data_IF_845241456941
#
_entry.id   IF_845241456941
#
_cell.length_a   1.000
_cell.length_b   1.000
_cell.length_c   1.000
_cell.angle_alpha   90.00
_cell.angle_beta   90.00
_cell.angle_gamma   90.00
#
_symmetry.space_group_name_H-M   'P 1'
#
loop_
_entity.id
_entity.type
_entity.pdbx_description
1 polymer ?
#
# COMPACT_ATOMS: atom_id res chain seq x y z
N UNK A 1 -15.03 21.00 17.40
CA UNK A 1 -14.15 20.38 17.37
C UNK A 1 -14.15 19.15 17.25
N UNK A 2 -14.45 18.82 15.73
CA UNK A 2 -14.74 17.28 15.69
C UNK A 2 -13.78 16.33 15.71
N UNK A 3 -14.06 15.43 16.87
CA UNK A 3 -13.23 14.42 16.96
C UNK A 3 -13.04 13.49 15.90
N UNK A 4 -12.11 13.46 15.62
CA UNK A 4 -11.25 12.08 13.76
C UNK A 4 -10.54 11.00 14.99
N UNK A 5 -11.31 10.62 16.26
CA UNK A 5 -10.86 9.62 16.62
C UNK A 5 -10.44 8.47 15.75
N UNK A 6 -9.72 7.91 15.33
CA UNK A 6 -9.44 5.93 14.48
C UNK A 6 -10.28 5.42 14.83
N UNK A 7 -11.00 5.32 15.99
CA UNK A 7 -12.79 4.55 15.82
C UNK A 7 -13.61 5.30 15.83
N UNK A 8 -13.78 6.51 15.34
CA UNK A 8 -15.12 7.15 14.70
C UNK A 8 -14.67 6.97 13.54
N UNK A 9 -13.40 6.46 12.92
CA UNK A 9 -13.44 6.29 11.39
C UNK A 9 -13.85 4.77 10.74
N UNK A 10 -13.11 4.05 11.77
CA UNK A 10 -13.48 1.83 11.62
C UNK A 10 -14.81 2.32 11.76
N UNK A 11 -16.05 3.00 12.70
CA UNK A 11 -17.44 2.77 12.94
C UNK A 11 -17.81 3.19 11.82
N UNK A 12 -17.61 4.32 11.10
CA UNK A 12 -18.35 4.76 9.97
C UNK A 12 -18.20 3.98 8.71
N UNK A 13 -16.86 3.02 8.38
CA UNK A 13 -16.33 2.51 7.52
C UNK A 13 -16.79 0.72 7.17
N UNK A 14 -17.28 0.60 8.43
CA UNK A 14 -17.24 -1.20 7.91
C UNK A 14 -18.46 -1.77 7.52
N UNK A 15 -17.52 -2.76 6.41
CA UNK A 15 -18.04 -3.56 5.48
C UNK A 15 -16.58 -3.76 4.28
N UNK A 16 -17.10 -4.79 3.83
CA UNK A 16 -15.93 -5.12 2.51
C UNK A 16 -15.77 -3.77 1.67
N UNK A 17 -14.46 -3.73 1.06
CA UNK A 17 -14.24 -3.05 -0.10
C UNK A 17 -14.14 -3.36 -1.22
N UNK A 18 -15.34 -2.87 -1.88
CA UNK A 18 -15.56 -3.83 -2.84
C UNK A 18 -15.97 -2.81 -4.19
N UNK A 19 -16.12 -1.43 -3.74
CA UNK A 19 -16.23 -0.05 -5.56
C UNK A 19 -15.27 0.97 -5.22
N UNK A 20 -15.02 1.14 -6.26
CA UNK A 20 -14.18 2.53 -6.42
C UNK A 20 -14.55 3.71 -5.62
N UNK A 21 -15.85 4.16 -5.44
CA UNK A 21 -16.20 4.99 -4.99
C UNK A 21 -15.62 4.70 -3.04
N UNK A 22 -15.81 3.76 -2.92
CA UNK A 22 -15.60 3.64 -1.54
C UNK A 22 -14.13 3.25 -1.21
N UNK A 23 -13.23 3.05 -2.23
CA UNK A 23 -11.51 3.20 -2.20
C UNK A 23 -11.41 4.34 -2.25
N UNK A 24 -11.79 5.70 -3.00
CA UNK A 24 -11.58 7.13 -3.00
C UNK A 24 -12.16 7.55 -1.62
N UNK A 25 -12.89 7.32 -1.17
CA UNK A 25 -13.79 7.74 -0.03
C UNK A 25 -13.14 7.44 0.96
N UNK A 26 -12.15 6.01 1.67
CA UNK A 26 -11.42 5.56 2.62
C UNK A 26 -9.66 6.48 1.82
N UNK A 27 -9.50 6.39 0.86
CA UNK A 27 -8.37 7.44 0.14
C UNK A 27 -8.05 8.57 0.82
N UNK A 28 -9.29 9.38 0.35
CA UNK A 28 -9.92 10.78 0.69
C UNK A 28 -9.72 11.00 2.08
N UNK A 29 -10.30 10.67 3.07
CA UNK A 29 -10.08 10.38 4.42
C UNK A 29 -9.29 10.09 5.01
N UNK A 30 -8.37 9.24 4.66
CA UNK A 30 -7.04 8.97 5.28
C UNK A 30 -6.02 10.01 4.83
N UNK A 31 -5.65 10.66 3.69
CA UNK A 31 -4.47 11.57 3.25
C UNK A 31 -5.36 12.99 3.62
N UNK A 32 -6.72 13.22 3.78
CA UNK A 32 -6.77 14.10 4.80
C UNK A 32 -6.37 14.19 6.21
N UNK A 33 -6.41 12.83 6.68
CA UNK A 33 -5.84 12.60 8.31
C UNK A 33 -3.98 13.06 8.51
N UNK A 34 -3.69 12.27 7.28
CA UNK A 34 -2.06 12.32 6.88
C UNK A 34 -1.71 13.62 6.52
N UNK A 35 -2.23 14.53 5.88
CA UNK A 35 -2.11 15.79 5.56
C UNK A 35 -2.73 16.91 6.56
N UNK A 36 -3.33 16.51 8.13
CA UNK A 36 -4.04 17.66 8.99
C UNK A 36 -4.80 18.33 8.04
N UNK A 37 -5.64 18.00 6.91
CA UNK A 37 -6.70 18.47 6.69
C UNK A 37 -7.99 18.31 6.99
N UNK A 38 -8.84 19.09 7.03
CA UNK A 38 -10.14 19.09 7.56
C UNK A 38 -11.10 18.03 6.48
N UNK A 39 -11.99 17.28 7.07
CA UNK A 39 -12.41 16.09 6.59
C UNK A 39 -13.42 16.47 5.77
N UNK A 40 -13.53 16.13 4.90
CA UNK A 40 -14.74 16.33 3.42
C UNK A 40 -13.74 17.54 1.76
N UNK A 41 -12.03 17.76 2.82
CA UNK A 41 -11.53 19.01 2.18
C UNK A 41 -11.10 18.71 0.46
N UNK A 42 -10.50 17.11 0.63
CA UNK A 42 -9.98 16.89 -0.52
C UNK A 42 -11.36 16.55 -1.68
N UNK A 43 -12.90 15.60 -1.06
CA UNK A 43 -13.75 16.26 -2.52
C UNK A 43 -14.46 17.74 -2.44
N UNK A 44 -14.07 18.68 -2.09
CA UNK A 44 -14.09 20.07 -1.68
C UNK A 44 -13.69 20.20 -2.79
N UNK A 45 -12.46 20.53 -2.65
CA UNK A 45 -11.13 21.06 -4.02
C UNK A 45 -11.19 19.79 -4.95
N UNK A 46 -11.69 19.05 -5.31
CA UNK A 46 -11.61 18.30 -6.96
C UNK A 46 -13.37 18.87 -7.16
N UNK A 47 -14.52 19.26 -6.52
CA UNK A 47 -15.52 20.02 -7.13
C UNK A 47 -15.20 21.26 -7.45
N UNK A 48 -14.51 22.41 -6.79
CA UNK A 48 -14.44 23.68 -7.26
C UNK A 48 -13.10 24.13 -7.90
N UNK A 49 -12.41 22.55 -8.09
CA UNK A 49 -11.15 23.20 -8.73
C UNK A 49 -9.87 23.40 -8.54
N UNK A 50 -10.03 23.28 -6.93
CA UNK A 50 -8.77 23.84 -6.03
C UNK A 50 -7.21 23.19 -6.64
N UNK A 51 -6.46 23.98 -6.76
CA UNK A 51 -5.36 23.05 -7.41
C UNK A 51 -3.97 22.45 -5.78
N UNK A 52 -4.42 23.45 -4.80
CA UNK A 52 -3.65 22.68 -4.06
C UNK A 52 -4.69 23.09 -2.75
N UNK A 53 -4.63 21.96 -1.48
CA UNK A 53 -4.78 21.95 -0.53
C UNK A 53 -3.28 22.08 0.92
N UNK A 54 -3.81 22.71 2.03
CA UNK A 54 -2.47 23.21 2.66
C UNK A 54 -2.66 23.18 4.35
N UNK A 55 -2.09 22.74 5.21
CA UNK A 55 -2.06 22.87 6.53
C UNK A 55 -1.19 22.82 7.47
N UNK A 56 -0.63 22.92 8.33
CA UNK A 56 0.01 23.06 9.13
C UNK A 56 -0.18 21.67 9.81
N UNK A 57 1.09 21.24 10.42
CA UNK A 57 0.74 20.09 11.02
C UNK A 57 0.33 20.09 12.80
N UNK A 58 -0.45 19.39 12.81
CA UNK A 58 -1.10 19.02 14.11
C UNK A 58 -0.08 18.39 14.87
N UNK A 59 0.06 18.69 16.56
CA UNK A 59 0.74 17.90 17.57
C UNK A 59 0.33 16.55 17.11
N UNK A 60 1.47 15.62 17.74
CA UNK A 60 1.43 13.89 17.63
C UNK A 60 0.18 13.38 18.09
N UNK A 61 -0.01 13.70 19.28
CA UNK A 61 -1.44 13.56 20.04
C UNK A 61 -2.55 13.69 18.99
N UNK A 62 -2.98 14.69 18.30
CA UNK A 62 -4.38 14.65 17.70
C UNK A 62 -3.55 13.93 16.05
N UNK A 63 -2.64 13.23 15.46
CA UNK A 63 -2.65 12.83 14.75
C UNK A 63 -2.97 11.04 14.74
N UNK A 64 -3.37 10.75 15.49
CA UNK A 64 -3.53 9.00 15.78
C UNK A 64 -4.20 8.37 15.12
N UNK A 65 -5.01 9.23 13.93
CA UNK A 65 -5.63 8.46 12.24
C UNK A 65 -4.71 8.60 11.16
N UNK A 66 -3.51 9.49 11.20
CA UNK A 66 -2.60 9.54 10.78
C UNK A 66 -2.42 7.98 10.12
N UNK A 67 -1.51 7.59 8.95
CA UNK A 67 -0.72 6.58 8.50
C UNK A 67 0.91 6.65 10.05
N UNK A 68 1.02 5.33 10.32
CA UNK A 68 2.02 5.44 11.54
C UNK A 68 3.47 5.34 10.62
N UNK A 69 3.86 5.26 9.48
CA UNK A 69 4.95 4.77 9.02
C UNK A 69 5.77 6.22 8.76
N UNK A 70 5.31 7.05 8.95
CA UNK A 70 5.85 8.85 8.53
C UNK A 70 5.52 9.33 10.36
N UNK A 71 5.12 8.76 11.33
CA UNK A 71 4.48 9.68 12.21
C UNK A 71 5.91 10.66 12.79
N UNK A 72 5.70 11.88 13.36
CA UNK A 72 6.36 12.59 14.47
C UNK A 72 7.76 13.16 13.69
N UNK A 73 8.50 12.97 12.42
CA UNK A 73 9.97 12.82 12.35
C UNK A 73 9.90 14.51 10.82
N UNK A 74 9.12 14.47 10.63
CA UNK A 74 9.06 15.47 8.76
C UNK A 74 8.93 16.38 9.48
N UNK A 75 9.40 17.62 8.73
CA UNK A 75 9.04 19.45 8.24
C UNK A 75 8.35 19.31 7.19
N UNK A 76 8.13 18.35 6.32
CA UNK A 76 7.45 18.38 5.53
C UNK A 76 6.94 17.21 4.59
N UNK A 77 5.50 17.39 4.15
CA UNK A 77 4.91 15.99 3.17
C UNK A 77 4.37 16.51 2.56
N UNK A 78 4.48 16.21 1.32
CA UNK A 78 3.96 16.88 0.10
C UNK A 78 3.41 15.57 -0.94
N UNK A 79 2.43 15.82 -1.33
CA UNK A 79 1.56 14.21 -2.17
C UNK A 79 0.69 15.40 -3.27
N UNK A 80 0.54 14.40 -4.02
CA UNK A 80 -0.96 14.56 -4.96
C UNK A 80 -1.56 13.34 -5.43
N UNK A 81 -3.13 13.60 -5.01
CA UNK A 81 -4.17 12.46 -5.39
C UNK A 81 -5.20 13.59 -6.50
N UNK A 82 -5.67 12.36 -7.42
CA UNK A 82 -6.16 13.27 -8.34
C UNK A 82 -6.12 14.68 -9.20
N UNK A 83 -4.72 15.02 -9.04
CA UNK A 83 -4.77 16.46 -9.48
C UNK A 83 -4.88 17.53 -8.59
N UNK A 84 -4.79 17.07 -7.77
CA UNK A 84 -5.06 17.96 -6.02
C UNK A 84 -3.48 17.85 -5.46
N UNK A 85 -2.59 19.27 -5.58
CA UNK A 85 -1.89 19.04 -4.27
C UNK A 85 -2.20 18.58 -2.89
N UNK A 86 -1.51 17.99 -2.53
CA UNK A 86 -1.68 17.95 -0.95
C UNK A 86 -0.07 18.65 -0.39
N UNK A 87 -0.30 19.46 1.02
CA UNK A 87 0.98 19.99 1.88
C UNK A 87 0.56 19.77 3.14
N UNK A 88 1.48 19.56 4.11
CA UNK A 88 1.07 19.54 5.22
C UNK A 88 2.86 19.73 5.58
N UNK A 89 3.02 21.25 6.53
CA UNK A 89 4.31 21.19 7.30
C UNK A 89 4.43 22.00 8.87
N UNK A 90 5.72 21.66 9.77
CA UNK A 90 5.27 21.96 11.02
C UNK A 90 5.59 23.70 10.77
N UNK A 91 6.13 24.14 10.08
CA UNK A 91 6.08 25.50 9.98
C UNK A 91 5.79 26.52 9.11
N UNK A 92 5.01 27.59 9.79
CA UNK A 92 4.49 28.50 9.15
C UNK A 92 5.03 28.82 7.49
N UNK A 93 5.88 29.39 7.51
CA UNK A 93 7.03 29.87 7.12
C UNK A 93 7.87 28.68 5.71
N UNK A 94 7.60 27.56 5.90
CA UNK A 94 8.19 26.30 5.02
C UNK A 94 6.60 26.01 4.07
N UNK A 95 5.55 26.03 5.09
CA UNK A 95 4.49 25.97 4.01
C UNK A 95 3.94 27.00 3.37
N UNK A 96 4.48 27.89 3.50
CA UNK A 96 3.55 29.28 2.44
C UNK A 96 4.82 29.26 1.44
N UNK A 97 5.61 29.14 1.04
CA UNK A 97 7.09 29.13 0.55
C UNK A 97 6.76 27.76 -0.55
N UNK A 98 6.39 27.00 0.34
CA UNK A 98 6.11 25.14 -0.45
C UNK A 98 4.97 25.27 -1.21
N UNK A 99 3.53 25.84 -0.54
CA UNK A 99 2.78 26.12 -1.55
C UNK A 99 2.79 27.29 -2.55
N UNK A 100 3.48 28.22 -2.57
CA UNK A 100 3.74 28.87 -3.96
C UNK A 100 4.37 28.34 -4.88
N UNK A 101 5.39 27.06 -4.56
CA UNK A 101 5.95 26.58 -5.53
C UNK A 101 4.87 25.67 -6.30
N UNK A 102 3.95 24.83 -5.60
CA UNK A 102 2.67 23.87 -5.69
C UNK A 102 1.96 24.82 -6.84
N UNK A 103 1.62 25.69 -6.68
CA UNK A 103 0.65 26.45 -7.62
C UNK A 103 0.70 26.35 -9.02
N UNK A 104 -0.23 26.07 -9.84
CA UNK A 104 0.01 25.74 -11.19
C UNK A 104 0.17 24.88 -12.07
N UNK A 105 1.06 25.09 -13.00
CA UNK A 105 2.04 23.35 -13.63
C UNK A 105 2.79 22.64 -12.72
N UNK A 106 3.33 22.88 -11.50
CA UNK A 106 4.58 23.05 -11.17
C UNK A 106 3.90 21.98 -9.81
N UNK A 107 2.22 22.05 -9.72
CA UNK A 107 2.11 20.66 -8.66
C UNK A 107 1.97 19.09 -9.13
N UNK A 108 1.99 19.34 -10.42
CA UNK A 108 2.27 18.04 -11.58
C UNK A 108 3.47 17.67 -11.69
N UNK A 109 4.00 18.14 -11.06
CA UNK A 109 6.12 17.88 -11.79
C UNK A 109 6.78 18.19 -10.45
N UNK A 110 6.57 18.40 -8.92
CA UNK A 110 6.82 18.87 -8.42
C UNK A 110 7.81 17.49 -7.90
N UNK A 111 7.99 16.26 -8.12
CA UNK A 111 8.23 15.04 -8.18
C UNK A 111 9.98 15.06 -8.80
N UNK A 112 9.95 16.35 -9.46
CA UNK A 112 11.40 16.17 -10.49
C UNK A 112 12.13 17.49 -10.07
N UNK A 113 13.47 16.58 -10.86
CA UNK A 113 14.68 17.20 -9.71
C UNK A 113 14.70 19.21 -9.74
N UNK A 114 14.28 19.68 -10.55
CA UNK A 114 14.12 21.22 -10.25
C UNK A 114 13.09 21.79 -9.16
N UNK A 115 11.99 20.97 -9.34
CA UNK A 115 11.52 21.44 -7.67
C UNK A 115 11.98 20.89 -6.29
N UNK A 116 12.40 19.73 -6.57
CA UNK A 116 12.89 19.18 -5.31
C UNK A 116 14.26 19.61 -4.70
N UNK A 117 14.90 20.22 -5.31
CA UNK A 117 15.91 21.21 -5.52
C UNK A 117 15.40 22.60 -4.64
N UNK A 118 14.56 23.37 -4.76
CA UNK A 118 14.05 24.39 -4.51
C UNK A 118 13.33 24.18 -3.23
N UNK A 119 12.95 22.84 -2.84
CA UNK A 119 12.16 22.16 -1.69
C UNK A 119 13.75 22.46 -0.24
N UNK A 120 14.41 21.60 -1.40
CA UNK A 120 15.73 20.93 -0.50
C UNK A 120 16.49 22.36 0.39
N UNK A 121 16.58 23.47 -0.83
CA UNK A 121 17.05 24.59 -0.77
C UNK A 121 16.54 25.08 1.13
N UNK A 122 15.43 25.21 0.68
CA UNK A 122 14.22 25.84 1.73
C UNK A 122 14.08 24.68 3.04
N UNK A 123 14.64 23.57 2.92
CA UNK A 123 14.60 22.69 4.26
C UNK A 123 15.89 22.96 4.84
N UNK A 124 16.71 23.13 4.34
CA UNK A 124 17.93 23.20 4.78
C UNK A 124 18.34 23.94 6.43
N UNK A 125 17.79 24.82 6.36
CA UNK A 125 17.68 25.85 7.58
C UNK A 125 17.48 24.91 8.75
N UNK A 126 16.56 23.54 8.48
CA UNK A 126 16.21 22.89 9.39
C UNK A 126 16.47 21.39 9.33
N UNK A 127 18.37 21.48 8.99
CA UNK A 127 18.46 20.24 8.81
C UNK A 127 17.90 19.11 8.62
N UNK A 128 17.01 19.25 6.98
CA UNK A 128 15.96 18.31 6.41
C UNK A 128 16.18 18.53 4.89
N UNK A 129 15.75 17.68 4.85
CA UNK A 129 16.02 17.06 3.21
C UNK A 129 14.73 16.11 2.45
N UNK A 130 14.43 16.18 1.64
CA UNK A 130 13.20 15.32 1.11
C UNK A 130 14.10 14.04 0.23
N UNK A 131 13.69 13.08 0.88
CA UNK A 131 14.51 11.81 1.35
C UNK A 131 14.20 11.19 -0.36
N UNK A 132 13.52 11.28 -1.08
CA UNK A 132 12.82 10.29 -1.80
C UNK A 132 11.28 10.87 -2.02
N UNK A 133 10.77 10.18 -3.69
CA UNK A 133 9.39 9.70 -4.03
C UNK A 133 9.20 8.47 -3.59
N UNK A 134 7.79 8.62 -3.00
CA UNK A 134 6.93 7.47 -3.07
C UNK A 134 5.58 7.08 -4.11
N UNK A 135 5.44 6.24 -5.53
CA UNK A 135 4.35 5.85 -5.74
C UNK A 135 3.07 5.04 -4.72
N UNK A 136 2.33 5.69 -4.75
CA UNK A 136 1.34 4.51 -4.04
C UNK A 136 0.39 3.94 -5.47
N UNK A 137 -0.25 2.54 -4.81
CA UNK A 137 -1.16 1.89 -5.54
C UNK A 137 -2.41 1.56 -5.12
N UNK A 138 -3.76 1.76 -5.59
CA UNK A 138 -4.80 1.10 -5.31
C UNK A 138 -5.16 0.38 -5.51
N UNK A 139 -6.36 -1.18 -5.29
CA UNK A 139 -6.78 -1.91 -5.97
C UNK A 139 -7.70 -1.15 -7.34
N UNK A 140 -7.46 -1.81 -8.59
CA UNK A 140 -8.11 -1.85 -10.12
C UNK A 140 -9.94 -2.01 -9.77
N UNK A 141 -10.56 -1.66 -10.45
CA UNK A 141 -12.13 -2.27 -10.37
C UNK A 141 -11.88 -3.34 -10.18
N UNK A 142 -11.44 -4.35 -11.39
CA UNK A 142 -11.05 -5.73 -11.55
C UNK A 142 -11.08 -6.62 -10.01
N UNK A 143 -9.56 -5.78 -9.57
CA UNK A 143 -8.97 -6.64 -8.21
C UNK A 143 -11.11 -6.59 -7.20
N UNK A 144 -11.29 -5.50 -7.22
CA UNK A 144 -12.46 -5.22 -6.26
C UNK A 144 -13.70 -6.21 -6.59
N UNK A 145 -14.26 -5.97 -7.92
CA UNK A 145 -15.28 -7.22 -8.34
C UNK A 145 -14.58 -8.72 -8.43
N UNK A 146 -13.56 -9.29 -7.86
CA UNK A 146 -12.92 -10.40 -7.79
C UNK A 146 -12.95 -10.57 -6.09
N UNK A 147 -13.38 -9.60 -5.65
CA UNK A 147 -13.42 -9.92 -4.03
C UNK A 147 -14.56 -10.88 -3.17
N UNK A 148 -15.75 -10.55 -3.95
CA UNK A 148 -16.88 -11.27 -3.83
C UNK A 148 -17.02 -12.25 -5.07
N UNK A 149 -17.28 -13.66 -4.05
CA UNK A 149 -17.85 -15.11 -5.62
C UNK A 149 -18.89 -14.64 -5.68
N UNK A 150 -19.37 -15.55 -6.88
CA UNK A 150 -20.77 -15.48 -7.47
C UNK A 150 -22.13 -15.79 -6.57
N UNK A 151 -21.88 -16.82 -5.53
CA UNK A 151 -22.60 -17.61 -4.79
C UNK A 151 -22.50 -16.62 -3.45
N UNK A 152 -22.30 -15.72 -2.84
CA UNK A 152 -22.85 -14.99 -1.94
C UNK A 152 -23.68 -13.71 -2.03
N UNK A 153 -24.65 -14.36 -1.65
CA UNK A 153 -25.61 -13.33 -1.97
C UNK A 153 -25.35 -11.81 -1.22
N UNK A 154 -25.73 -10.66 -2.19
CA UNK A 154 -25.74 -9.34 -1.75
C UNK A 154 -26.69 -8.72 -1.08
N UNK A 155 -26.81 -8.51 -0.17
CA UNK A 155 -27.59 -7.47 0.39
C UNK A 155 -27.58 -6.31 0.51
N UNK A 156 -28.69 -5.86 -0.12
CA UNK A 156 -28.78 -4.04 0.05
C UNK A 156 -29.18 -3.49 1.12
N UNK A 157 -28.11 -2.35 1.71
CA UNK A 157 -28.30 -2.30 3.28
C UNK A 157 -28.30 -0.18 2.62
N UNK A 158 -29.02 0.29 3.41
CA UNK A 158 -29.57 1.79 3.23
C UNK A 158 -28.38 2.35 3.71
N UNK A 159 -27.29 3.26 3.38
CA UNK A 159 -26.08 4.09 3.64
C UNK A 159 -26.57 4.86 4.69
N UNK A 160 -25.58 5.26 5.80
CA UNK A 160 -26.39 6.12 6.74
C UNK A 160 -25.69 7.47 6.55
N UNK A 161 -24.64 7.41 5.02
CA UNK A 161 -23.95 8.86 5.02
C UNK A 161 -24.98 9.27 3.73
N UNK A 162 -25.28 10.79 4.53
CA UNK A 162 -26.02 11.87 3.44
C UNK A 162 -25.47 12.12 2.15
N UNK A 163 -26.21 11.61 1.37
CA UNK A 163 -26.01 11.85 -0.16
C UNK A 163 -25.88 10.54 -1.17
N UNK A 164 -25.25 9.26 0.07
CA UNK A 164 -25.24 7.98 -0.99
C UNK A 164 -26.54 7.23 -0.41
N UNK A 165 -27.29 6.77 -1.71
CA UNK A 165 -28.33 6.15 -1.61
C UNK A 165 -28.55 4.71 -0.97
N UNK A 166 -28.94 3.70 -1.81
CA UNK A 166 -28.88 2.14 -1.74
C UNK A 166 -26.82 1.69 -1.50
N UNK A 167 -26.72 1.05 -0.56
CA UNK A 167 -24.59 0.34 -0.87
C UNK A 167 -25.45 -0.78 -0.69
N UNK A 168 -24.29 -1.70 -1.43
CA UNK A 168 -24.26 -3.28 -1.80
C UNK A 168 -23.91 -3.64 -0.19
N UNK A 169 -24.12 -4.79 0.44
CA UNK A 169 -22.99 -4.88 1.61
C UNK A 169 -23.35 -6.90 1.49
N UNK A 170 -22.22 -6.88 1.38
CA UNK A 170 -21.65 -8.20 2.01
C UNK A 170 -21.39 -8.71 3.07
N UNK A 171 -21.84 -10.04 3.51
CA UNK A 171 -21.72 -10.75 4.64
C UNK A 171 -19.88 -10.46 5.12
N UNK A 172 -19.39 -9.80 5.67
CA UNK A 172 -18.21 -9.63 5.73
C UNK A 172 -17.45 -11.41 6.76
N UNK A 173 -17.97 -11.89 7.15
CA UNK A 173 -17.70 -13.35 8.12
C UNK A 173 -17.65 -14.40 6.82
N UNK A 174 -19.29 -14.66 5.95
CA UNK A 174 -19.14 -15.29 4.60
C UNK A 174 -17.82 -15.07 4.15
N UNK A 175 -17.37 -13.96 3.76
CA UNK A 175 -17.02 -13.58 3.13
C UNK A 175 -15.07 -13.98 3.10
N UNK A 176 -14.94 -13.66 4.30
CA UNK A 176 -13.69 -14.14 4.91
C UNK A 176 -13.46 -15.90 5.16
N UNK A 177 -14.40 -16.17 5.48
CA UNK A 177 -14.20 -17.68 5.28
C UNK A 177 -14.34 -18.49 4.05
N UNK A 178 -15.41 -18.13 3.17
CA UNK A 178 -14.94 -18.80 1.44
C UNK A 178 -13.55 -18.14 1.16
N UNK A 179 -13.13 -16.72 1.38
CA UNK A 179 -11.69 -16.33 0.75
C UNK A 179 -10.18 -17.67 1.61
N UNK A 180 -10.90 -17.95 2.69
CA UNK A 180 -9.40 -18.44 3.87
C UNK A 180 -9.73 -20.25 3.00
N UNK A 181 -11.15 -20.71 2.43
CA UNK A 181 -10.90 -21.67 2.31
C UNK A 181 -10.21 -22.38 1.20
N UNK A 182 -10.79 -21.13 0.19
CA UNK A 182 -10.52 -20.68 -0.98
C UNK A 182 -8.74 -20.57 -1.26
N UNK A 183 -7.93 -19.88 -0.41
CA UNK A 183 -6.61 -19.80 -0.61
C UNK A 183 -5.87 -20.74 0.07
N UNK A 184 -6.81 -21.60 1.47
CA UNK A 184 -6.09 -23.03 1.46
C UNK A 184 -5.85 -24.05 0.96
N UNK A 185 -7.19 -24.36 -0.16
CA UNK A 185 -7.00 -24.94 -1.26
C UNK A 185 -6.45 -24.81 -2.19
N UNK A 186 -5.67 -23.84 -2.47
CA UNK A 186 -5.43 -23.22 -3.92
C UNK A 186 -3.59 -23.82 -4.35
N UNK A 187 -3.39 -24.76 -4.82
CA UNK A 187 -2.48 -25.43 -5.48
C UNK A 187 -2.17 -25.13 -7.12
N UNK A 188 -1.15 -23.87 -6.44
CA UNK A 188 -1.00 -22.98 -7.92
C UNK A 188 0.41 -24.51 -8.65
N UNK A 189 -0.27 -24.36 -9.92
CA UNK A 189 0.76 -25.17 -11.10
C UNK A 189 1.16 -23.77 -11.67
N UNK A 190 2.44 -23.93 -11.46
CA UNK A 190 3.01 -22.36 -12.61
C UNK A 190 4.24 -23.22 -13.37
N UNK A 191 3.69 -23.52 -14.88
CA UNK A 191 4.47 -23.89 -15.88
C UNK A 191 5.33 -22.86 -16.13
N UNK A 192 6.93 -23.16 -16.04
CA UNK A 192 7.81 -21.71 -16.36
C UNK A 192 8.94 -23.12 -17.35
N UNK A 193 9.23 -22.09 -18.41
CA UNK A 193 9.74 -22.21 -19.52
C UNK A 193 10.93 -22.70 -18.65
N UNK A 194 12.00 -23.48 -19.04
CA UNK A 194 13.64 -23.83 -18.33
C UNK A 194 14.68 -22.61 -18.37
N UNK A 195 14.88 -21.66 -18.27
CA UNK A 195 16.04 -20.47 -18.35
C UNK A 195 17.19 -20.99 -18.09
N UNK A 196 18.01 -21.52 -18.96
CA UNK A 196 18.88 -22.13 -18.39
C UNK A 196 19.64 -20.77 -18.55
N UNK A 197 20.46 -20.95 -17.64
CA UNK A 197 21.28 -19.14 -17.29
C UNK A 197 22.26 -18.73 -18.59
N UNK A 198 22.08 -19.47 -19.98
CA UNK A 198 23.04 -19.11 -20.59
C UNK A 198 22.82 -18.80 -22.03
N UNK A 199 21.26 -18.43 -22.07
CA UNK A 199 20.32 -18.33 -23.03
C UNK A 199 20.83 -17.35 -24.27
N UNK A 200 22.08 -17.83 -24.85
CA UNK A 200 22.38 -17.03 -26.06
C UNK A 200 22.85 -18.01 -27.18
N UNK A 201 22.79 -19.57 -26.82
CA UNK A 201 22.47 -20.38 -28.06
C UNK A 201 21.77 -21.73 -27.75
N UNK A 202 20.37 -21.57 -27.13
CA UNK A 202 19.30 -22.16 -27.00
C UNK A 202 18.37 -23.07 -29.00
N UNK A 203 18.77 -23.75 -29.25
CA UNK A 203 18.13 -24.86 -29.90
C UNK A 203 16.75 -24.92 -29.80
N UNK A 204 15.55 -24.55 -30.70
CA UNK A 204 14.30 -24.07 -30.73
C UNK A 204 13.31 -25.33 -29.60
N UNK A 205 14.20 -26.37 -29.95
CA UNK A 205 13.42 -27.91 -29.72
C UNK A 205 13.64 -27.96 -27.88
N UNK A 206 13.71 -27.47 -27.13
CA UNK A 206 14.54 -28.04 -25.93
C UNK A 206 13.50 -27.27 -25.02
N UNK A 207 12.85 -26.75 -24.94
CA UNK A 207 11.61 -26.32 -24.13
C UNK A 207 11.39 -27.25 -23.15
N UNK A 208 11.94 -27.62 -21.93
CA UNK A 208 11.66 -28.20 -21.03
C UNK A 208 10.75 -27.85 -20.03
N UNK A 209 9.43 -27.50 -19.72
CA UNK A 209 8.70 -26.86 -18.83
C UNK A 209 9.06 -27.99 -17.59
N UNK A 210 9.03 -27.09 -16.83
CA UNK A 210 9.08 -27.61 -15.17
C UNK A 210 7.90 -27.31 -14.62
N UNK A 211 6.89 -28.01 -14.14
CA UNK A 211 5.95 -27.68 -13.51
C UNK A 211 6.26 -27.60 -11.97
N UNK A 212 6.34 -26.14 -11.52
CA UNK A 212 6.80 -25.43 -10.24
C UNK A 212 5.19 -25.39 -9.38
N UNK A 213 5.01 -26.59 -8.53
CA UNK A 213 3.94 -26.56 -7.69
C UNK A 213 4.35 -25.66 -5.99
N UNK A 214 3.27 -24.76 -5.70
CA UNK A 214 3.26 -24.24 -4.86
C UNK A 214 1.93 -24.49 -4.07
N UNK A 215 1.92 -24.91 -2.58
CA UNK A 215 1.11 -24.50 -1.79
C UNK A 215 1.08 -23.25 -0.71
N UNK A 216 -0.06 -22.32 -0.98
CA UNK A 216 0.15 -21.27 -0.17
C UNK A 216 -0.78 -21.09 0.55
N UNK A 217 -0.10 -20.92 1.85
CA UNK A 217 -1.06 -20.82 3.30
C UNK A 217 -1.25 -19.57 4.13
N UNK A 218 -2.15 -19.23 4.45
CA UNK A 218 -2.20 -18.08 5.85
C UNK A 218 -1.30 -18.49 7.15
N UNK A 219 -0.13 -18.22 7.49
CA UNK A 219 -0.17 -17.98 8.26
C UNK A 219 -0.18 -17.35 9.98
N UNK A 220 0.05 -18.08 10.60
CA UNK A 220 -0.23 -17.82 12.13
C UNK A 220 0.97 -16.72 12.85
N UNK A 221 0.99 -16.00 13.43
CA UNK A 221 1.88 -15.24 14.55
C UNK A 221 3.05 -16.18 14.99
N UNK A 222 2.88 -17.12 15.48
CA UNK A 222 3.85 -18.07 16.09
C UNK A 222 4.70 -18.53 14.95
N UNK A 223 3.91 -19.09 13.30
CA UNK A 223 4.93 -19.11 12.60
C UNK A 223 5.41 -18.14 11.76
N UNK A 224 5.27 -16.99 11.83
CA UNK A 224 5.93 -16.61 11.17
C UNK A 224 6.88 -15.47 11.64
N UNK A 225 6.70 -15.20 13.17
CA UNK A 225 7.36 -14.61 14.13
C UNK A 225 9.06 -14.99 13.86
N UNK A 226 9.20 -16.55 13.75
CA UNK A 226 10.61 -17.34 13.75
C UNK A 226 11.55 -16.49 12.54
N UNK A 227 10.76 -15.46 11.38
CA UNK A 227 11.34 -15.09 10.45
C UNK A 227 11.86 -13.49 10.89
N UNK A 228 11.52 -12.78 11.93
CA UNK A 228 11.79 -11.54 12.79
C UNK A 228 13.51 -11.54 12.69
N UNK A 229 13.95 -10.22 11.65
CA UNK A 229 15.02 -10.15 11.33
C UNK A 229 16.34 -10.64 10.06
N UNK A 230 15.08 -11.79 9.70
CA UNK A 230 15.31 -12.80 8.36
C UNK A 230 15.60 -11.66 6.90
N UNK A 231 16.49 -11.26 6.48
CA UNK A 231 16.40 -10.24 5.66
C UNK A 231 15.78 -10.59 4.36
N UNK A 232 15.52 -12.26 4.18
CA UNK A 232 14.61 -12.63 3.33
C UNK A 232 13.72 -11.86 2.57
N UNK A 233 13.35 -11.61 4.10
CA UNK A 233 11.51 -10.98 4.04
C UNK A 233 11.14 -10.41 4.08
N UNK A 234 12.44 -9.24 4.77
CA UNK A 234 12.45 -7.81 5.19
C UNK A 234 11.11 -6.81 4.52
N UNK A 235 11.13 -6.79 3.24
CA UNK A 235 9.93 -6.34 2.74
C UNK A 235 8.33 -6.82 3.18
N UNK A 236 8.18 -8.14 3.02
CA UNK A 236 6.84 -8.58 3.72
C UNK A 236 6.65 -8.35 5.35
N UNK A 237 7.40 -8.47 5.84
CA UNK A 237 7.54 -8.47 7.29
C UNK A 237 8.35 -6.99 7.60
N UNK A 238 7.76 -6.65 8.69
CA UNK A 238 7.90 -5.20 9.20
C UNK A 238 8.69 -5.29 10.46
N UNK A 239 7.75 -6.19 11.36
CA UNK A 239 7.84 -6.66 12.89
C UNK A 239 8.30 -5.23 13.38
N UNK A 240 6.90 -4.00 13.07
CA UNK A 240 7.22 -2.84 14.12
C UNK A 240 6.05 -3.07 14.76
N UNK A 241 6.81 -2.50 16.25
CA UNK A 241 5.21 -2.32 17.11
C UNK A 241 4.49 -1.64 17.20
N UNK A 242 4.73 -0.19 16.17
CA UNK A 242 3.80 0.65 15.52
C UNK A 242 3.11 0.08 14.18
N UNK A 243 3.56 -0.29 13.37
CA UNK A 243 2.75 -1.40 12.78
C UNK A 243 2.65 -2.86 12.81
N UNK A 244 2.34 -3.31 13.62
CA UNK A 244 2.44 -4.91 13.46
C UNK A 244 1.81 -5.92 12.15
N UNK A 245 2.21 -6.74 11.57
CA UNK A 245 1.71 -7.57 10.94
C UNK A 245 0.82 -8.14 11.23
N UNK A 246 -0.44 -8.02 10.42
CA UNK A 246 -1.34 -8.56 10.71
C UNK A 246 -1.94 -9.58 9.99
N UNK A 247 -1.57 -9.72 9.23
CA UNK A 247 -2.04 -10.62 8.07
C UNK A 247 -0.73 -11.34 7.05
N UNK A 248 -0.54 -12.66 7.23
CA UNK A 248 0.84 -12.97 6.20
C UNK A 248 0.22 -14.44 5.15
N UNK A 249 0.32 -14.44 4.11
CA UNK A 249 0.77 -15.48 3.07
C UNK A 249 1.86 -15.98 2.55
N UNK A 250 2.19 -16.99 2.64
CA UNK A 250 3.56 -17.23 2.28
C UNK A 250 3.06 -18.87 1.36
N UNK A 251 3.68 -18.42 0.52
CA UNK A 251 4.32 -19.83 -0.89
C UNK A 251 5.29 -20.79 -0.33
N UNK A 252 4.84 -22.14 0.06
CA UNK A 252 6.02 -23.42 0.42
C UNK A 252 5.97 -24.19 -1.08
N UNK A 253 7.26 -24.95 -1.30
CA UNK A 253 6.93 -26.04 -2.12
C UNK A 253 6.19 -27.02 -1.94
N UNK A 254 5.16 -27.42 -2.45
CA UNK A 254 4.23 -28.38 -2.30
C UNK A 254 5.12 -29.68 -2.02
N UNK A 255 5.88 -30.24 -2.39
CA UNK A 255 6.78 -31.31 -1.90
C UNK A 255 7.58 -31.11 -0.91
N UNK A 256 7.70 -30.45 -0.23
CA UNK A 256 8.41 -29.63 1.12
C UNK A 256 7.65 -30.27 2.32
N UNK A 257 7.89 -30.61 3.00
CA UNK A 257 7.45 -31.04 4.88
C UNK A 257 6.76 -29.64 5.53
N UNK A 258 5.80 -29.77 5.74
CA UNK A 258 4.74 -28.70 6.25
C UNK A 258 5.72 -27.73 7.43
N UNK A 259 6.03 -28.69 7.77
CA UNK A 259 6.78 -27.83 9.30
C UNK A 259 8.25 -27.65 9.73
N UNK A 260 8.83 -27.64 8.53
CA UNK A 260 10.32 -27.33 8.33
C UNK A 260 10.81 -26.29 7.02
N UNK A 261 9.90 -26.36 6.24
CA UNK A 261 10.18 -25.45 5.28
C UNK A 261 10.03 -23.83 5.24
N UNK A 262 11.22 -23.44 4.74
CA UNK A 262 10.92 -22.10 4.41
C UNK A 262 10.39 -21.49 3.17
N UNK A 263 9.55 -20.72 3.24
CA UNK A 263 8.77 -20.03 2.37
C UNK A 263 9.44 -19.56 1.06
N UNK A 264 9.10 -20.03 -0.27
CA UNK A 264 9.56 -19.47 -1.60
C UNK A 264 8.90 -18.10 -1.71
N UNK A 265 7.87 -17.13 -1.25
CA UNK A 265 7.92 -16.21 -1.16
C UNK A 265 6.59 -15.83 -0.34
N UNK A 266 6.69 -14.99 0.49
CA UNK A 266 5.27 -14.32 1.41
C UNK A 266 5.68 -13.09 0.93
N UNK A 267 4.10 -12.93 1.51
CA UNK A 267 3.21 -11.15 1.71
C UNK A 267 2.88 -10.90 2.59
N UNK A 268 3.21 -9.61 3.48
CA UNK A 268 2.40 -9.55 4.33
C UNK A 268 1.31 -7.91 4.91
N UNK A 269 0.38 -8.09 5.25
CA UNK A 269 -0.22 -6.90 5.76
C UNK A 269 -0.01 -6.14 6.98
N UNK A 270 0.57 -5.17 6.61
CA UNK A 270 0.73 -4.32 7.73
C UNK A 270 -0.21 -3.44 8.86
N UNK A 271 -0.37 -3.30 10.24
CA UNK A 271 -1.52 -2.42 10.52
C UNK A 271 -0.59 -0.77 10.18
N UNK A 272 -1.40 -0.49 9.36
CA UNK A 272 -0.42 1.14 8.88
C UNK A 272 -1.30 2.24 9.27
N UNK A 273 -2.61 2.02 9.45
CA UNK A 273 -3.67 3.09 10.11
C UNK A 273 -4.96 2.41 10.18
N UNK A 274 -5.57 3.56 11.01
CA UNK A 274 -7.35 2.97 10.92
C UNK A 274 -7.74 2.28 10.22
N UNK A 275 -8.04 2.62 8.68
CA UNK A 275 -8.81 2.40 7.64
C UNK A 275 -7.56 1.74 6.53
N UNK A 276 -6.29 1.62 6.37
CA UNK A 276 -5.64 1.31 5.50
C UNK A 276 -4.59 0.26 5.61
N UNK A 277 -4.18 -0.75 4.75
CA UNK A 277 -2.95 -2.02 5.00
C UNK A 277 -1.84 -2.05 4.58
N UNK A 278 -0.77 -1.44 4.68
CA UNK A 278 0.16 -1.58 3.88
C UNK A 278 0.61 -2.85 3.39
N UNK A 279 1.19 -3.54 2.08
CA UNK A 279 1.40 -4.85 1.37
C UNK A 279 2.76 -4.60 1.31
N UNK A 280 3.17 -5.72 1.50
CA UNK A 280 4.93 -5.80 1.31
C UNK A 280 4.84 -7.43 0.95
N UNK A 281 5.98 -7.92 0.03
CA UNK A 281 6.23 -9.09 -0.44
C UNK A 281 7.67 -9.28 -0.67
N UNK A 282 8.22 -10.63 -0.48
CA UNK A 282 9.49 -10.99 -1.07
C UNK A 282 9.25 -12.43 -1.42
N UNK A 283 9.99 -11.86 -2.80
CA UNK A 283 10.22 -13.88 -3.65
C UNK A 283 11.72 -14.16 -3.41
N UNK A 284 12.14 -15.37 -3.20
CA UNK A 284 13.15 -16.22 -3.09
C UNK A 284 13.76 -15.95 -4.67
N UNK A 285 14.98 -15.15 -4.55
CA UNK A 285 15.59 -15.08 -5.78
C UNK A 285 15.97 -16.03 -6.48
N UNK A 286 15.94 -17.61 -6.53
CA UNK A 286 15.63 -19.07 -7.23
C UNK A 286 14.45 -18.73 -7.72
N UNK A 287 13.14 -18.26 -7.60
CA UNK A 287 11.87 -18.42 -8.08
C UNK A 287 11.19 -17.28 -8.09
N UNK A 288 11.87 -16.13 -8.58
CA UNK A 288 11.44 -14.83 -9.19
C UNK A 288 10.95 -15.26 -10.48
N UNK A 289 10.04 -14.17 -11.50
CA UNK A 289 9.70 -14.20 -12.42
C UNK A 289 8.32 -15.40 -13.04
N UNK A 290 8.03 -16.19 -11.83
CA UNK A 290 7.31 -17.24 -11.74
C UNK A 290 5.43 -16.49 -11.81
N UNK A 291 5.56 -15.38 -11.69
CA UNK A 291 4.38 -14.87 -10.78
C UNK A 291 3.75 -15.09 -9.95
N UNK A 292 4.51 -15.77 -8.82
CA UNK A 292 4.26 -15.96 -7.43
C UNK A 292 3.81 -14.36 -6.56
N UNK A 293 4.67 -13.33 -6.91
CA UNK A 293 4.60 -12.06 -6.07
C UNK A 293 3.43 -11.62 -6.23
N UNK A 294 3.20 -11.69 -7.56
CA UNK A 294 1.47 -10.89 -8.05
C UNK A 294 0.35 -11.65 -7.20
N UNK A 295 0.98 -12.82 -7.57
CA UNK A 295 -0.65 -13.77 -6.96
C UNK A 295 -0.93 -13.69 -5.44
N UNK A 296 0.63 -13.96 -4.77
CA UNK A 296 0.33 -13.27 -3.14
C UNK A 296 -0.62 -12.15 -3.16
N UNK A 297 0.63 -11.31 -3.17
CA UNK A 297 -0.39 -9.42 -3.94
C UNK A 297 -1.61 -9.49 -3.53
N UNK A 298 -2.24 -10.17 -4.84
CA UNK A 298 -3.26 -10.29 -4.82
C UNK A 298 -4.43 -10.87 -4.22
N UNK A 299 -4.00 -12.41 -4.32
CA UNK A 299 -5.25 -13.29 -2.70
C UNK A 299 -5.14 -11.97 -1.36
N UNK A 300 -3.38 -11.75 -1.13
CA UNK A 300 -3.78 -11.04 0.52
C UNK A 300 -4.90 -9.79 0.32
N UNK A 301 -4.32 -9.21 -0.66
CA UNK A 301 -5.21 -7.82 -1.15
C UNK A 301 -7.01 -8.26 -0.94
N UNK A 302 -7.13 -9.31 -1.58
CA UNK A 302 -8.69 -9.84 -1.52
C UNK A 302 -8.98 -9.72 0.10
N UNK A 303 -8.44 -10.63 0.84
CA UNK A 303 -8.43 -10.80 2.00
C UNK A 303 -8.42 -9.61 3.22
N UNK A 304 -7.84 -8.86 2.43
CA UNK A 304 -7.79 -7.18 3.62
C UNK A 304 -9.11 -6.73 3.44
N UNK A 305 -9.53 -6.58 1.74
CA UNK A 305 -10.74 -5.71 1.13
C UNK A 305 -11.87 -6.76 1.95
N UNK A 306 -11.97 -7.88 2.26
CA UNK A 306 -12.82 -8.45 2.88
C UNK A 306 -13.48 -8.03 4.30
N UNK A 307 -12.18 -7.53 4.99
CA UNK A 307 -11.97 -7.62 6.08
C UNK A 307 -12.03 -6.14 6.25
N UNK A 308 -12.56 -5.00 5.25
CA UNK A 308 -13.11 -3.79 4.83
C UNK A 308 -12.24 -2.66 5.38
N UNK A 309 -10.89 -2.91 5.10
CA UNK A 309 -10.05 -2.62 4.77
C UNK A 309 -9.03 -1.97 3.29
N UNK A 310 -8.64 -0.65 3.26
CA UNK A 310 -7.95 -0.72 1.76
C UNK A 310 -6.47 -0.92 1.99
N UNK A 311 -6.35 -1.95 1.21
CA UNK A 311 -4.89 -2.24 0.97
C UNK A 311 -4.44 -1.28 0.13
N UNK A 312 -2.78 -0.91 0.39
CA UNK A 312 -2.73 -0.24 -0.39
C UNK A 312 -0.48 -0.58 -0.86
N UNK A 313 -0.31 -0.49 -2.17
CA UNK A 313 0.74 -0.88 -2.19
C UNK A 313 2.08 0.21 -2.92
N UNK A 314 3.13 0.50 -2.18
CA UNK A 314 4.00 1.03 -1.75
C UNK A 314 4.96 1.34 -2.52
N UNK A 315 6.05 2.14 -2.87
CA UNK A 315 7.25 1.61 -4.16
C UNK A 315 8.29 2.88 -4.54
N UNK A 316 9.13 2.76 -4.59
CA UNK A 316 9.98 3.86 -5.63
C UNK A 316 9.43 4.37 -6.62
N UNK A 317 9.43 5.60 -7.19
CA UNK A 317 9.29 5.31 -8.90
C UNK A 317 10.77 4.59 -9.83
N UNK A 318 11.41 4.28 -9.13
CA UNK A 318 12.95 3.33 -9.77
C UNK A 318 12.36 2.22 -9.53
N UNK A 319 12.23 2.07 -8.95
CA UNK A 319 11.99 0.30 -8.24
C UNK A 319 10.67 -0.61 -9.74
N UNK A 320 11.12 -0.45 -10.75
CA UNK A 320 10.37 -1.00 -12.00
C UNK A 320 9.78 -2.49 -11.27
N UNK A 321 10.80 -3.35 -10.78
CA UNK A 321 10.40 -4.82 -10.81
C UNK A 321 8.98 -4.76 -9.72
N UNK A 322 8.95 -4.12 -8.32
CA UNK A 322 7.92 -3.59 -8.08
C UNK A 322 6.72 -2.94 -8.11
N UNK A 323 6.73 -2.25 -8.74
CA UNK A 323 5.62 -1.50 -9.71
C UNK A 323 4.94 -2.57 -10.24
N UNK A 324 5.02 -3.49 -11.77
CA UNK A 324 5.36 -4.67 -12.36
C UNK A 324 4.59 -5.28 -11.03
N UNK A 325 5.34 -6.07 -10.34
CA UNK A 325 4.17 -6.84 -9.73
C UNK A 325 2.89 -5.78 -8.63
N UNK A 326 2.73 -4.92 -8.46
CA UNK A 326 1.54 -4.21 -8.41
C UNK A 326 0.52 -4.00 -9.21
N UNK A 327 0.87 -3.80 -10.48
CA UNK A 327 0.01 -3.71 -11.53
C UNK A 327 -0.61 -4.97 -12.11
N UNK A 328 0.44 -6.27 -11.91
CA UNK A 328 -0.01 -7.49 -12.04
C UNK A 328 -0.96 -8.39 -11.05
N UNK A 329 -0.59 -7.55 -9.80
CA UNK A 329 -1.92 -8.14 -8.96
C UNK A 329 -2.85 -7.17 -8.21
N UNK A 330 -3.00 -6.22 -9.83
CA UNK A 330 -4.19 -5.79 -9.95
C UNK A 330 -4.84 -4.28 -9.53
N UNK A 331 -3.18 -4.21 -8.89
CA UNK A 331 -3.12 -2.42 -8.80
C UNK A 331 -3.10 -1.34 -9.43
N UNK A 332 -3.48 -0.44 -9.26
CA UNK A 332 -3.42 0.94 -10.29
C UNK A 332 -2.90 2.02 -9.12
N UNK A 333 -1.62 2.87 -9.98
CA UNK A 333 -1.22 3.70 -9.14
C UNK A 333 -2.20 5.09 -9.35
N UNK A 334 -2.51 5.72 -8.24
CA UNK A 334 -3.39 6.57 -7.26
C UNK A 334 -3.08 7.59 -6.99
N UNK A 335 -1.99 7.72 -5.68
CA UNK A 335 -1.21 8.80 -5.27
C UNK A 335 0.40 8.74 -5.61
N UNK A 336 0.71 10.19 -5.45
CA UNK A 336 2.44 10.12 -4.93
C UNK A 336 2.42 10.85 -3.96
N UNK A 337 3.57 10.81 -3.14
CA UNK A 337 4.03 11.89 -1.74
C UNK A 337 5.57 11.66 -1.75
N UNK A 338 5.81 12.58 -0.73
CA UNK A 338 7.18 12.46 0.11
C UNK A 338 7.38 13.34 1.03
N UNK A 339 8.59 13.02 1.77
CA UNK A 339 8.46 13.45 3.35
C UNK A 339 9.48 13.88 3.63
N UNK A 340 9.96 15.00 4.42
CA UNK A 340 11.11 15.56 4.95
C UNK A 340 11.49 14.36 5.28
N UNK A 341 13.17 14.65 5.77
CA UNK A 341 14.14 13.49 6.88
C UNK A 341 14.84 14.48 7.37
N UNK A 342 15.45 13.75 8.39
CA UNK A 342 16.85 14.59 8.94
C UNK A 342 17.97 14.14 8.06
N UNK A 343 18.43 15.35 7.72
CA UNK A 343 20.00 15.11 6.82
C UNK A 343 20.84 14.21 7.44
N UNK A 344 20.98 14.36 8.90
CA UNK A 344 21.79 13.08 9.67
C UNK A 344 21.46 11.53 10.13
N UNK A 345 19.95 11.51 9.40
CA UNK A 345 19.34 10.11 9.26
C UNK A 345 19.76 9.30 7.89
N UNK A 346 20.14 9.76 7.11
CA UNK A 346 20.57 9.37 6.19
C UNK A 346 21.67 8.52 6.22
N UNK A 347 21.29 7.02 5.89
CA UNK A 347 22.49 5.99 5.34
C UNK A 347 23.67 6.54 4.60
N UNK A 348 24.54 6.61 5.28
CA UNK A 348 25.82 7.23 4.49
C UNK A 348 25.92 5.74 3.70
N UNK A 349 25.59 5.69 2.52
CA UNK A 349 26.27 4.45 1.95
C UNK A 349 27.51 4.03 2.49
N UNK A 350 27.03 2.80 3.11
CA UNK A 350 28.08 2.00 3.51
C UNK A 350 28.22 0.97 1.53
N UNK A 351 28.95 2.11 1.16
CA UNK A 351 28.85 1.94 -0.36
C UNK A 351 30.86 1.79 -0.52
N UNK A 352 31.56 0.58 0.44
CA UNK A 352 32.36 -0.20 -0.21
C UNK A 352 32.71 -1.84 -0.41
#
# INVERSE_FOLDING_TARGET
MNDISGDHLRAQMRGAVTTLDRVHHILAAQLEADFCLPAGAISQAQNLGAEVLSALQLPAEEMSASRRRNADTWELRVGNYLGVGLLCAKYHRVLKTATEYMRGELSNWLGDYAPLRQLNELLTPYSQQVSGTSVYYTPSRNLLESVVPPDIPEQEVKCAVPGIGMMRRVDSGALRESLRQHICGLRTVTTVPNASADALEADEDDTAVSEFSVRIELLQPERYERFRGDPRYANALGFSDRRPDIMVLAAFDSDAAPALADPLAMAGASDDSPLMRQIGIDVLPHVRQRGLAAHLVYELSRMVLADGYLPFYGTSPSHVLSQRVALAAGFIPTWWEFVSTSMHDMPLDEAS
#
